data_IF_955496909620
#
_entry.id   IF_955496909620
#
_cell.length_a   1.000
_cell.length_b   1.000
_cell.length_c   1.000
_cell.angle_alpha   90.00
_cell.angle_beta   90.00
_cell.angle_gamma   90.00
#
_symmetry.space_group_name_H-M   'P 1'
#
loop_
_entity.id
_entity.type
_entity.pdbx_description
1 polymer ?
#
# COMPACT_ATOMS: atom_id res chain seq x y z
N UNK A 1 73.41 -85.95 -38.90
CA UNK A 1 72.75 -85.48 -40.21
C UNK A 1 73.06 -84.04 -40.01
N UNK A 2 74.05 -84.29 -41.18
CA UNK A 2 74.84 -82.38 -40.83
C UNK A 2 73.84 -81.89 -41.91
N UNK A 3 73.15 -80.57 -41.27
CA UNK A 3 72.30 -80.03 -42.42
C UNK A 3 72.83 -79.01 -43.61
N UNK A 4 72.97 -79.31 -44.79
CA UNK A 4 73.76 -78.60 -45.56
C UNK A 4 73.41 -76.95 -45.57
N UNK A 5 74.01 -76.21 -45.63
CA UNK A 5 74.63 -74.88 -45.11
C UNK A 5 73.28 -74.47 -46.32
N UNK A 6 72.86 -74.24 -47.07
CA UNK A 6 71.71 -74.19 -48.17
C UNK A 6 70.54 -74.30 -47.66
N UNK A 7 70.10 -75.91 -46.89
CA UNK A 7 68.84 -75.95 -46.21
C UNK A 7 69.05 -74.70 -44.85
N UNK A 8 70.25 -74.56 -43.97
CA UNK A 8 69.80 -73.32 -43.44
C UNK A 8 69.50 -72.46 -43.55
N UNK A 9 70.01 -71.88 -44.58
CA UNK A 9 69.59 -70.54 -45.52
C UNK A 9 68.11 -70.22 -45.16
N UNK A 10 67.97 -71.34 -46.20
CA UNK A 10 66.41 -71.50 -46.57
C UNK A 10 65.55 -71.42 -45.05
N UNK A 11 65.71 -72.63 -44.02
CA UNK A 11 64.71 -72.32 -43.04
C UNK A 11 64.82 -70.69 -42.47
N UNK A 12 65.78 -70.25 -42.20
CA UNK A 12 66.58 -68.45 -41.82
C UNK A 12 65.53 -67.79 -42.87
N UNK A 13 65.72 -67.93 -43.93
CA UNK A 13 64.71 -67.06 -44.99
C UNK A 13 63.12 -67.10 -44.97
N UNK A 14 63.03 -68.57 -44.84
CA UNK A 14 61.18 -68.68 -44.06
C UNK A 14 60.94 -67.93 -43.21
N UNK A 15 61.91 -68.51 -42.06
CA UNK A 15 61.71 -68.25 -40.73
C UNK A 15 61.18 -66.02 -40.67
N UNK A 16 61.79 -65.62 -41.73
CA UNK A 16 61.90 -63.83 -41.77
C UNK A 16 60.95 -63.34 -42.39
N UNK A 17 60.54 -64.46 -43.21
CA UNK A 17 59.04 -63.86 -44.06
C UNK A 17 58.42 -64.11 -43.13
N UNK A 18 57.90 -65.34 -42.50
CA UNK A 18 57.13 -65.47 -41.62
C UNK A 18 56.61 -64.06 -40.45
N UNK A 19 57.98 -64.40 -39.85
CA UNK A 19 57.74 -62.77 -39.04
C UNK A 19 56.91 -61.20 -39.72
N UNK A 20 57.84 -61.43 -40.64
CA UNK A 20 57.36 -60.05 -41.76
C UNK A 20 55.26 -60.42 -42.18
N UNK A 21 55.18 -61.39 -42.45
CA UNK A 21 53.46 -61.81 -42.66
C UNK A 21 52.69 -61.50 -41.06
N UNK A 22 53.14 -61.77 -40.10
CA UNK A 22 52.95 -61.53 -39.16
C UNK A 22 52.50 -60.56 -38.42
N UNK A 23 54.10 -58.98 -38.75
CA UNK A 23 53.54 -58.30 -38.78
C UNK A 23 52.74 -57.31 -39.07
N UNK A 24 52.85 -57.42 -40.88
CA UNK A 24 51.68 -57.01 -41.49
C UNK A 24 50.10 -57.35 -41.12
N UNK A 25 50.11 -58.84 -40.93
CA UNK A 25 48.97 -58.85 -40.45
C UNK A 25 48.06 -58.43 -38.91
N UNK A 26 49.38 -58.15 -38.33
CA UNK A 26 49.25 -57.72 -36.88
C UNK A 26 48.51 -56.10 -37.09
N UNK A 27 49.48 -55.30 -37.91
CA UNK A 27 49.49 -53.86 -38.25
C UNK A 27 47.73 -53.84 -38.87
N UNK A 28 47.73 -54.49 -40.26
CA UNK A 28 46.34 -54.36 -40.48
C UNK A 28 45.37 -54.62 -39.44
N UNK A 29 44.97 -55.68 -38.30
CA UNK A 29 44.15 -56.01 -37.42
C UNK A 29 44.48 -54.76 -36.50
N UNK A 30 45.16 -54.07 -36.04
CA UNK A 30 45.46 -52.60 -35.59
C UNK A 30 44.57 -51.12 -35.81
N UNK A 31 45.10 -51.31 -37.16
CA UNK A 31 44.63 -49.92 -37.75
C UNK A 31 43.00 -49.93 -37.97
N UNK A 32 42.30 -51.42 -38.45
CA UNK A 32 40.93 -51.52 -38.22
C UNK A 32 40.34 -51.05 -36.88
N UNK A 33 41.05 -51.52 -35.80
CA UNK A 33 40.84 -51.15 -34.42
C UNK A 33 40.59 -49.51 -34.42
N UNK A 34 42.17 -48.67 -34.46
CA UNK A 34 41.90 -47.31 -34.74
C UNK A 34 41.11 -47.15 -35.48
N UNK A 35 40.48 -47.18 -36.69
CA UNK A 35 39.54 -46.35 -37.44
C UNK A 35 38.36 -46.75 -37.30
N UNK A 36 38.17 -47.80 -36.17
CA UNK A 36 36.48 -47.85 -35.64
C UNK A 36 36.83 -47.15 -34.42
N UNK A 37 37.11 -46.71 -33.44
CA UNK A 37 37.34 -46.36 -32.59
C UNK A 37 36.91 -44.51 -32.82
N UNK A 38 38.34 -44.36 -34.18
CA UNK A 38 37.84 -42.81 -34.49
C UNK A 38 36.60 -42.26 -35.40
N UNK A 39 35.85 -43.52 -35.66
CA UNK A 39 34.43 -43.22 -35.98
C UNK A 39 33.40 -43.45 -34.78
N UNK A 40 33.83 -43.87 -34.08
CA UNK A 40 33.03 -43.91 -32.58
C UNK A 40 33.55 -41.74 -32.34
N UNK A 41 34.44 -41.45 -32.22
CA UNK A 41 34.75 -40.36 -31.56
C UNK A 41 33.98 -39.13 -32.89
N UNK A 42 34.14 -39.66 -34.01
CA UNK A 42 33.33 -38.67 -34.70
C UNK A 42 31.75 -38.51 -34.69
N UNK A 43 31.43 -39.35 -34.54
CA UNK A 43 29.62 -39.68 -33.99
C UNK A 43 29.16 -39.38 -32.34
N UNK A 44 30.52 -39.26 -31.39
CA UNK A 44 30.06 -38.52 -30.57
C UNK A 44 30.12 -37.48 -31.10
N UNK A 45 31.13 -36.53 -31.20
CA UNK A 45 31.45 -34.94 -31.71
C UNK A 45 30.25 -34.55 -32.37
N UNK A 46 30.00 -35.27 -33.89
CA UNK A 46 28.49 -34.71 -34.09
C UNK A 46 27.70 -34.53 -33.55
N UNK A 47 27.44 -36.03 -32.57
CA UNK A 47 26.21 -35.63 -31.55
C UNK A 47 26.02 -34.19 -30.68
N UNK A 48 27.19 -34.31 -29.95
CA UNK A 48 27.52 -33.12 -29.73
C UNK A 48 27.67 -32.02 -30.07
N UNK A 49 27.74 -31.47 -31.21
CA UNK A 49 28.19 -30.94 -32.43
C UNK A 49 26.01 -30.11 -32.30
N UNK A 50 25.05 -31.45 -32.57
CA UNK A 50 24.03 -30.99 -32.74
C UNK A 50 23.35 -30.70 -31.29
N UNK A 51 23.64 -31.67 -30.33
CA UNK A 51 23.21 -30.79 -29.12
C UNK A 51 23.32 -29.19 -28.22
N UNK A 52 24.31 -29.02 -28.90
CA UNK A 52 25.45 -27.24 -28.68
C UNK A 52 24.21 -26.41 -29.40
N UNK A 53 23.98 -27.38 -30.92
CA UNK A 53 23.20 -26.04 -31.95
C UNK A 53 21.84 -26.06 -30.98
N UNK A 54 21.24 -27.18 -30.72
CA UNK A 54 19.93 -27.39 -30.14
C UNK A 54 20.00 -26.11 -28.96
N UNK A 55 20.92 -26.11 -27.70
CA UNK A 55 20.91 -25.51 -26.78
C UNK A 55 21.31 -24.11 -27.37
N UNK A 56 21.47 -23.74 -27.83
CA UNK A 56 22.36 -22.47 -28.50
C UNK A 56 20.74 -22.01 -28.81
N UNK A 57 19.97 -22.98 -29.74
CA UNK A 57 18.75 -22.30 -30.45
C UNK A 57 17.54 -22.30 -29.15
N UNK A 58 17.89 -23.05 -28.26
CA UNK A 58 16.61 -22.78 -26.82
C UNK A 58 16.87 -21.58 -26.35
N UNK A 59 18.06 -21.11 -25.96
CA UNK A 59 18.35 -19.78 -25.38
C UNK A 59 18.15 -18.72 -26.01
N UNK A 60 18.54 -19.29 -27.45
CA UNK A 60 17.90 -17.82 -27.86
C UNK A 60 16.57 -17.90 -28.33
N UNK A 61 16.09 -18.73 -27.96
CA UNK A 61 14.26 -18.70 -28.58
C UNK A 61 13.86 -18.37 -27.24
N UNK A 62 14.10 -18.51 -26.08
CA UNK A 62 14.11 -18.40 -24.46
C UNK A 62 14.05 -16.35 -24.14
N UNK A 63 15.57 -16.36 -24.73
CA UNK A 63 15.71 -14.68 -24.85
C UNK A 63 14.54 -13.23 -25.60
N UNK A 64 14.55 -13.78 -26.67
CA UNK A 64 13.53 -13.44 -27.68
C UNK A 64 12.15 -13.20 -26.70
N UNK A 65 11.66 -14.07 -25.92
CA UNK A 65 10.47 -14.69 -25.35
C UNK A 65 10.58 -13.70 -24.26
N UNK A 66 11.56 -13.65 -23.28
CA UNK A 66 11.62 -12.89 -22.50
C UNK A 66 11.83 -11.33 -22.54
N UNK A 67 12.68 -11.29 -23.38
CA UNK A 67 12.44 -9.90 -24.06
C UNK A 67 10.67 -9.33 -24.72
N UNK A 68 10.15 -10.18 -25.33
CA UNK A 68 8.98 -9.98 -25.60
C UNK A 68 7.95 -9.89 -24.28
N UNK A 69 7.75 -11.07 -23.12
CA UNK A 69 7.32 -11.03 -22.03
C UNK A 69 7.50 -9.23 -21.04
N UNK A 70 9.29 -9.20 -21.43
CA UNK A 70 9.35 -8.02 -20.15
C UNK A 70 9.05 -6.53 -20.71
N UNK A 71 8.41 -6.67 -21.85
CA UNK A 71 8.03 -5.57 -23.00
C UNK A 71 6.44 -5.45 -22.59
N UNK A 72 5.86 -6.69 -22.74
CA UNK A 72 4.65 -6.54 -22.63
C UNK A 72 4.46 -6.38 -20.75
N UNK A 73 4.77 -7.06 -19.94
CA UNK A 73 4.48 -6.70 -18.53
C UNK A 73 5.29 -5.59 -18.52
N UNK A 74 5.81 -4.50 -18.66
CA UNK A 74 6.13 -3.00 -18.27
C UNK A 74 4.77 -2.67 -18.72
N UNK A 75 4.26 -2.63 -20.22
CA UNK A 75 3.28 -2.15 -20.71
C UNK A 75 2.17 -1.83 -19.91
N UNK A 76 1.44 -3.35 -19.38
CA UNK A 76 0.16 -3.74 -18.58
C UNK A 76 0.60 -2.96 -17.41
N UNK A 77 1.77 -2.96 -16.65
CA UNK A 77 1.93 -2.75 -15.03
C UNK A 77 1.89 -1.09 -15.43
N UNK A 78 3.00 -0.47 -16.37
CA UNK A 78 2.18 1.27 -16.37
C UNK A 78 0.68 1.75 -16.58
N UNK A 79 0.16 0.83 -17.75
CA UNK A 79 -1.52 1.28 -17.63
C UNK A 79 -2.15 0.87 -15.99
N UNK A 80 -1.59 -0.78 -15.92
CA UNK A 80 -2.69 -0.82 -14.78
C UNK A 80 -2.41 0.45 -13.84
N UNK A 81 -1.03 0.43 -13.39
CA UNK A 81 -0.94 2.02 -12.35
C UNK A 81 -1.62 2.83 -12.72
N UNK A 82 -1.27 3.49 -13.76
CA UNK A 82 -2.10 4.77 -14.24
C UNK A 82 -3.74 4.74 -14.14
N UNK A 83 -4.10 3.37 -14.43
CA UNK A 83 -6.00 3.65 -13.93
C UNK A 83 -5.82 3.76 -13.18
N UNK A 84 -5.55 2.76 -12.20
CA UNK A 84 -5.44 2.49 -10.39
C UNK A 84 -5.44 4.13 -9.76
N UNK A 85 -3.92 4.62 -10.38
CA UNK A 85 -4.11 6.41 -9.83
C UNK A 85 -5.25 7.13 -10.32
N UNK A 86 -5.56 7.21 -11.31
CA UNK A 86 -6.44 7.79 -12.01
C UNK A 86 -8.03 7.11 -11.39
N UNK A 87 -8.46 6.37 -11.04
CA UNK A 87 -9.63 6.02 -10.70
C UNK A 87 -9.17 6.57 -9.37
N UNK A 88 -8.27 6.32 -8.29
CA UNK A 88 -8.61 6.80 -6.81
C UNK A 88 -8.34 7.91 -6.56
N UNK A 89 -7.68 9.11 -7.57
CA UNK A 89 -7.92 10.62 -7.73
C UNK A 89 -8.92 10.77 -8.07
N UNK A 90 -10.13 10.14 -9.02
CA UNK A 90 -11.75 10.53 -9.11
C UNK A 90 -12.63 10.09 -8.09
N UNK A 91 -12.15 9.19 -7.36
CA UNK A 91 -12.52 8.63 -6.65
C UNK A 91 -12.32 9.89 -4.88
N UNK A 92 -11.11 10.11 -4.74
CA UNK A 92 -10.57 11.52 -3.74
C UNK A 92 -11.45 12.34 -3.85
N UNK A 93 -11.70 13.29 -5.36
CA UNK A 93 -12.26 14.09 -5.56
C UNK A 93 -13.58 13.67 -5.57
N UNK A 94 -14.41 12.91 -5.79
CA UNK A 94 -15.81 12.42 -5.62
C UNK A 94 -16.18 12.37 -3.84
N UNK A 95 -14.72 11.91 -3.22
CA UNK A 95 -15.21 12.25 -1.75
C UNK A 95 -15.19 13.66 -1.17
N UNK A 96 -14.00 14.69 -1.68
CA UNK A 96 -14.11 15.74 -1.45
C UNK A 96 -15.15 16.72 -1.21
N UNK A 97 -15.55 16.35 -3.19
CA UNK A 97 -16.81 17.02 -2.89
C UNK A 97 -17.80 16.87 -1.92
N UNK A 98 -18.33 15.44 -1.73
CA UNK A 98 -19.36 14.71 -0.81
C UNK A 98 -18.75 15.23 0.35
N UNK A 99 -17.85 15.56 1.24
CA UNK A 99 -17.77 16.28 2.34
C UNK A 99 -17.97 17.87 2.27
N UNK A 100 -17.55 18.51 1.08
CA UNK A 100 -17.86 20.21 0.97
C UNK A 100 -19.15 20.21 0.82
N UNK A 101 -19.93 19.34 0.46
CA UNK A 101 -21.72 19.43 0.48
C UNK A 101 -22.43 19.18 1.47
N UNK A 102 -21.81 18.09 2.46
CA UNK A 102 -21.78 17.74 3.70
C UNK A 102 -21.55 19.25 4.42
N UNK A 103 -20.79 19.71 4.39
CA UNK A 103 -20.29 20.90 5.03
C UNK A 103 -20.97 22.26 5.10
N UNK A 104 -21.40 22.60 4.00
CA UNK A 104 -22.63 22.87 3.60
C UNK A 104 -23.82 22.88 3.80
N UNK A 105 -24.71 21.82 4.32
CA UNK A 105 -25.56 21.37 4.78
C UNK A 105 -25.53 21.74 6.51
N UNK A 106 -24.37 21.26 6.82
CA UNK A 106 -24.28 21.56 8.25
C UNK A 106 -24.02 22.93 8.93
N UNK A 107 -23.79 23.74 7.91
CA UNK A 107 -23.43 25.01 7.90
C UNK A 107 -24.75 25.37 7.87
N UNK A 108 -25.82 25.16 6.88
CA UNK A 108 -26.98 25.63 7.14
C UNK A 108 -27.99 25.52 7.99
N UNK A 109 -28.01 24.03 8.34
CA UNK A 109 -28.00 23.20 9.48
C UNK A 109 -27.88 24.02 10.76
N UNK A 110 -27.02 24.65 11.07
CA UNK A 110 -26.44 25.16 12.40
C UNK A 110 -26.90 26.66 12.40
N UNK A 111 -26.95 27.31 10.99
CA UNK A 111 -27.33 29.03 10.88
C UNK A 111 -29.10 28.44 11.64
N UNK A 112 -30.11 27.59 10.76
CA UNK A 112 -31.08 27.39 10.98
C UNK A 112 -30.83 27.36 13.07
N UNK A 113 -29.97 26.34 13.68
CA UNK A 113 -30.39 26.14 15.19
C UNK A 113 -30.09 27.06 15.89
N UNK A 114 -28.99 28.18 14.98
CA UNK A 114 -28.31 29.39 15.88
C UNK A 114 -29.93 30.49 15.76
N UNK A 115 -30.47 30.64 15.02
CA UNK A 115 -31.85 31.60 14.69
C UNK A 115 -33.30 31.09 15.43
N UNK A 116 -32.90 29.81 15.56
CA UNK A 116 -34.50 29.26 16.50
C UNK A 116 -33.25 29.18 17.78
N UNK A 117 -32.23 29.30 18.38
CA UNK A 117 -31.53 29.49 19.94
C UNK A 117 -31.79 31.10 20.03
N UNK A 118 -31.49 31.97 19.02
CA UNK A 118 -31.67 33.29 19.10
C UNK A 118 -33.55 33.79 19.51
N UNK A 119 -33.99 33.07 18.74
CA UNK A 119 -35.75 33.44 19.04
C UNK A 119 -35.96 33.03 20.14
N UNK A 120 -35.59 31.64 20.94
CA UNK A 120 -35.75 30.98 22.04
C UNK A 120 -35.20 32.09 22.90
N UNK A 121 -33.79 32.58 23.14
CA UNK A 121 -33.73 33.84 23.69
C UNK A 121 -34.05 35.19 23.99
N UNK A 122 -34.90 35.37 22.89
CA UNK A 122 -35.31 36.55 22.71
C UNK A 122 -36.48 36.62 23.57
N UNK A 123 -37.30 35.17 23.25
CA UNK A 123 -38.74 34.97 24.04
C UNK A 123 -38.25 35.17 25.76
N UNK A 124 -37.09 34.15 26.00
CA UNK A 124 -36.69 34.33 27.70
C UNK A 124 -36.10 35.48 27.68
N UNK A 125 -35.49 36.67 27.13
CA UNK A 125 -35.23 37.58 27.15
C UNK A 125 -36.85 38.76 27.73
N UNK A 126 -37.93 38.54 27.25
CA UNK A 126 -39.27 38.85 27.46
C UNK A 126 -39.83 38.55 28.69
N UNK A 127 -39.49 37.16 29.73
CA UNK A 127 -39.33 36.48 30.31
C UNK A 127 -37.98 36.58 31.61
N UNK A 128 -37.26 37.59 31.35
CA UNK A 128 -36.86 38.31 32.55
C UNK A 128 -37.52 38.38 33.22
N UNK A 129 -37.88 38.04 35.01
CA UNK A 129 -39.04 38.37 35.62
C UNK A 129 -38.28 39.69 36.13
N UNK A 130 -39.21 40.41 35.56
CA UNK A 130 -38.83 42.10 35.85
C UNK A 130 -38.72 42.04 37.71
N UNK A 131 -37.45 42.01 37.92
CA UNK A 131 -37.12 42.60 39.52
C UNK A 131 -38.00 43.99 39.18
N UNK A 132 -39.38 43.76 39.67
CA UNK A 132 -39.80 44.85 40.67
C UNK A 132 -38.22 45.49 41.37
N UNK A 133 -37.67 46.48 40.78
CA UNK A 133 -36.63 46.90 41.65
C UNK A 133 -37.07 47.81 42.88
N UNK A 134 -37.30 47.19 43.39
CA UNK A 134 -37.81 47.82 45.06
C UNK A 134 -36.28 48.68 45.16
N UNK A 135 -36.31 49.54 45.18
CA UNK A 135 -35.64 50.09 45.79
C UNK A 135 -35.05 50.44 47.07
N UNK A 136 -34.45 49.20 47.63
CA UNK A 136 -34.71 48.45 49.27
C UNK A 136 -34.11 50.01 49.61
N UNK A 137 -32.88 50.95 49.05
CA UNK A 137 -32.42 51.90 49.21
C UNK A 137 -33.53 53.28 49.87
N UNK A 138 -34.26 53.12 48.87
CA UNK A 138 -35.64 54.10 49.09
C UNK A 138 -36.57 53.69 50.33
N UNK A 139 -36.94 52.57 50.56
CA UNK A 139 -37.80 51.99 51.47
C UNK A 139 -37.08 52.26 52.95
N UNK A 140 -35.67 51.93 52.98
CA UNK A 140 -34.71 51.84 54.09
C UNK A 140 -34.79 53.86 54.86
N UNK A 141 -34.68 54.82 53.65
CA UNK A 141 -34.65 55.72 53.89
C UNK A 141 -35.71 56.56 54.42
N UNK A 142 -36.93 56.32 53.83
CA UNK A 142 -38.42 56.68 54.14
C UNK A 142 -38.63 56.26 55.34
N UNK A 143 -38.54 54.85 56.28
CA UNK A 143 -38.55 54.31 57.18
C UNK A 143 -37.60 54.94 58.40
N UNK A 144 -36.36 55.42 57.99
CA UNK A 144 -35.47 56.33 59.00
C UNK A 144 -36.00 57.72 59.27
N UNK A 145 -36.51 58.25 58.10
CA UNK A 145 -37.45 59.47 58.02
C UNK A 145 -39.17 59.74 58.94
N UNK A 146 -39.20 58.40 59.26
CA UNK A 146 -40.29 58.26 60.34
C UNK A 146 -41.59 57.61 59.41
N UNK A 147 -41.61 57.61 58.27
CA UNK A 147 -43.10 56.91 57.94
C UNK A 147 -43.46 55.73 57.93
N UNK A 148 -44.35 55.49 58.41
CA UNK A 148 -44.85 54.15 58.59
C UNK A 148 -44.85 52.93 57.51
N UNK A 149 -45.08 51.26 57.59
CA UNK A 149 -44.87 50.70 56.62
C UNK A 149 -46.11 50.29 55.57
N UNK A 150 -47.50 50.58 56.03
CA UNK A 150 -48.55 51.19 55.41
C UNK A 150 -48.05 52.67 54.72
N UNK A 151 -47.79 53.52 54.93
CA UNK A 151 -47.08 54.88 53.91
C UNK A 151 -46.64 54.51 52.44
N UNK A 152 -45.53 53.56 53.49
CA UNK A 152 -43.83 53.18 52.41
C UNK A 152 -44.72 52.18 51.17
N UNK A 153 -45.48 51.41 52.05
CA UNK A 153 -46.33 50.16 50.67
C UNK A 153 -47.26 50.91 49.91
N UNK A 154 -48.20 52.44 50.06
CA UNK A 154 -48.96 52.87 49.38
C UNK A 154 -47.91 53.72 48.72
N UNK A 155 -46.75 54.52 48.70
CA UNK A 155 -45.87 55.48 48.11
C UNK A 155 -45.56 54.43 46.88
N UNK A 156 -44.63 53.51 46.96
CA UNK A 156 -43.93 52.98 46.32
C UNK A 156 -44.59 51.95 45.58
N UNK A 157 -45.57 51.46 46.11
CA UNK A 157 -47.13 50.44 45.59
C UNK A 157 -46.10 48.83 45.66
N UNK A 158 -45.38 48.83 46.59
CA UNK A 158 -44.45 47.40 47.13
C UNK A 158 -46.07 47.09 48.55
N UNK A 159 -45.73 45.26 48.14
CA UNK A 159 -46.67 44.87 49.26
C UNK A 159 -45.78 45.21 50.72
N UNK A 160 -46.58 45.07 52.05
CA UNK A 160 -45.78 45.42 52.99
C UNK A 160 -45.24 44.35 53.74
N UNK A 161 -45.36 42.72 53.23
CA UNK A 161 -44.78 41.98 53.46
C UNK A 161 -43.05 42.11 52.96
N UNK A 162 -43.30 42.69 51.81
CA UNK A 162 -42.11 43.15 51.17
C UNK A 162 -40.79 43.98 51.47
N UNK A 163 -41.70 45.09 52.08
CA UNK A 163 -40.88 46.49 52.77
C UNK A 163 -40.81 45.67 54.20
N UNK A 164 -41.57 44.67 55.02
CA UNK A 164 -40.75 43.86 56.34
C UNK A 164 -39.61 43.40 56.20
N UNK A 165 -39.85 42.68 55.13
CA UNK A 165 -38.22 41.82 54.36
C UNK A 165 -37.58 42.28 53.93
N UNK A 166 -37.39 43.82 53.40
CA UNK A 166 -36.03 44.92 53.11
C UNK A 166 -35.47 45.32 54.75
N UNK A 167 -36.76 45.37 55.83
CA UNK A 167 -36.24 46.62 56.90
C UNK A 167 -35.73 45.29 57.51
N UNK A 168 -35.57 44.06 57.64
CA UNK A 168 -35.09 43.23 58.70
C UNK A 168 -34.17 42.69 58.19
N UNK A 169 -34.02 42.95 56.78
CA UNK A 169 -32.34 42.71 55.84
C UNK A 169 -31.33 43.76 56.34
N UNK A 170 -32.23 44.90 56.50
CA UNK A 170 -31.52 46.27 56.62
C UNK A 170 -31.11 45.74 58.26
N UNK A 171 -31.32 45.57 59.33
CA UNK A 171 -31.37 45.20 60.68
C UNK A 171 -31.67 46.32 61.37
N UNK A 172 -33.32 47.07 60.55
CA UNK A 172 -33.85 48.23 61.27
C UNK A 172 -35.07 47.94 62.03
N UNK A 173 -35.26 46.63 61.94
CA UNK A 173 -36.51 45.75 62.56
C UNK A 173 -36.23 43.84 62.78
#
# INVERSE_FOLDING_TARGET
>A
MELSFNELMWIVGGGVVLVFICLVAYSHLKDKEFASKTKQLEKALDTINQEIYKIRKWIQENEIQAEFNASNISANVKNEVNNNLNTNLTNLYTHLQEIQDTMHKDRDYLEEKIIVLENKFKELGHFTPGSDDIDEKRVIQLFQEGHSIDSIAKELRISKGQIEFVLKLADLQ
#
